data_IF_707704929860
#
_entry.id   IF_707704929860
#
_cell.length_a   1.000
_cell.length_b   1.000
_cell.length_c   1.000
_cell.angle_alpha   90.00
_cell.angle_beta   90.00
_cell.angle_gamma   90.00
#
_symmetry.space_group_name_H-M   'P 1'
#
loop_
_entity.id
_entity.type
_entity.pdbx_description
1 polymer ?
#
# COMPACT_ATOMS: atom_id res chain seq x y z
N UNK A 1 -9.52 2.13 -4.11
CA UNK A 1 -10.01 2.90 -2.50
C UNK A 1 -10.08 4.44 -3.27
N UNK A 2 -8.75 5.32 -3.93
CA UNK A 2 -9.07 6.40 -4.06
C UNK A 2 -9.72 6.92 -4.77
N UNK A 3 -10.01 6.27 -5.69
CA UNK A 3 -11.36 7.00 -6.62
C UNK A 3 -12.85 6.59 -5.86
N UNK A 4 -12.82 5.81 -5.23
CA UNK A 4 -14.15 5.54 -4.39
C UNK A 4 -14.67 6.54 -3.54
N UNK A 5 -13.10 7.18 -2.95
CA UNK A 5 -13.73 8.14 -2.03
C UNK A 5 -13.59 9.20 -2.68
N UNK A 6 -13.40 9.61 -3.96
CA UNK A 6 -13.58 10.84 -4.71
C UNK A 6 -15.23 10.81 -5.19
N UNK A 7 -15.85 9.43 -5.45
CA UNK A 7 -16.72 9.48 -5.91
C UNK A 7 -18.20 9.60 -4.53
N UNK A 8 -17.66 9.09 -3.92
CA UNK A 8 -18.30 9.78 -2.17
C UNK A 8 -18.56 11.18 -1.93
N UNK A 9 -17.73 11.90 -2.49
CA UNK A 9 -17.80 13.13 -2.33
C UNK A 9 -18.41 13.94 -3.28
N UNK A 10 -18.34 13.40 -4.75
CA UNK A 10 -18.93 13.36 -5.68
C UNK A 10 -20.60 13.43 -5.17
N UNK A 11 -20.87 12.25 -5.50
CA UNK A 11 -22.00 11.98 -4.54
C UNK A 11 -22.95 12.93 -3.62
N UNK A 12 -21.99 13.43 -2.60
CA UNK A 12 -21.99 13.86 -1.46
C UNK A 12 -22.71 13.04 -0.04
N UNK A 13 -22.05 11.99 -0.04
CA UNK A 13 -22.56 10.92 1.08
C UNK A 13 -21.08 11.05 2.29
N UNK A 14 -22.32 11.35 3.42
CA UNK A 14 -21.84 11.91 4.72
C UNK A 14 -21.84 10.63 5.51
N UNK A 15 -20.73 9.18 5.05
CA UNK A 15 -20.57 7.84 5.62
C UNK A 15 -19.18 7.52 6.21
N UNK A 16 -18.94 7.53 7.41
CA UNK A 16 -17.95 6.55 7.44
C UNK A 16 -17.13 5.91 6.90
N UNK A 17 -15.80 5.44 6.39
CA UNK A 17 -15.11 5.32 5.38
C UNK A 17 -13.80 4.22 6.58
N UNK A 18 -14.21 3.33 6.55
CA UNK A 18 -13.00 2.00 7.05
C UNK A 18 -12.28 1.52 5.45
N UNK A 19 -10.50 1.68 6.14
CA UNK A 19 -9.42 1.20 4.93
C UNK A 19 -9.07 0.08 5.66
N UNK A 20 -8.80 -0.86 4.62
CA UNK A 20 -7.57 -1.99 5.73
C UNK A 20 -7.45 -2.80 4.21
N UNK A 21 -6.34 -3.88 4.02
CA UNK A 21 -5.89 -4.81 3.62
C UNK A 21 -4.60 -4.73 3.55
N UNK A 22 -3.91 -5.44 2.40
CA UNK A 22 -2.31 -6.24 2.73
C UNK A 22 -1.96 -5.01 1.85
N UNK A 23 -2.44 -3.81 1.08
CA UNK A 23 -1.63 -3.01 0.07
C UNK A 23 -2.37 -1.71 0.52
N UNK A 24 -2.71 -1.41 1.98
CA UNK A 24 -2.87 -0.44 2.03
C UNK A 24 -2.23 0.19 3.45
N UNK A 25 -1.66 1.44 3.58
CA UNK A 25 -1.60 1.46 5.29
C UNK A 25 -1.61 3.03 5.88
N UNK A 26 -1.38 2.92 7.01
CA UNK A 26 -2.06 4.34 7.49
C UNK A 26 -1.66 5.66 6.74
N UNK A 27 -0.07 5.50 6.34
CA UNK A 27 1.00 6.28 5.43
C UNK A 27 0.20 6.85 4.27
N UNK A 28 -0.28 6.06 2.85
CA UNK A 28 -0.88 5.85 2.17
C UNK A 28 -2.56 6.70 2.14
N UNK A 29 -3.00 5.81 3.50
CA UNK A 29 -4.88 7.04 3.79
C UNK A 29 -4.55 7.74 4.04
N UNK A 30 -3.26 8.51 5.25
CA UNK A 30 -3.27 9.98 5.15
C UNK A 30 -3.08 11.12 4.05
N UNK A 31 -1.82 10.67 3.59
CA UNK A 31 -1.79 11.26 2.24
C UNK A 31 -2.31 11.52 0.90
N UNK A 32 -2.68 10.22 0.55
CA UNK A 32 -3.43 9.83 -0.86
C UNK A 32 -5.02 10.01 -0.77
N UNK A 33 -5.94 9.31 0.25
CA UNK A 33 -7.37 8.98 0.80
C UNK A 33 -7.70 10.61 1.27
N UNK A 34 -7.14 10.38 2.56
CA UNK A 34 -7.78 11.75 3.77
C UNK A 34 -8.02 12.44 3.28
N UNK A 35 -7.15 13.41 2.08
CA UNK A 35 -7.74 14.65 1.67
C UNK A 35 -8.62 14.80 0.35
N UNK A 36 -8.80 13.59 -0.11
CA UNK A 36 -10.17 13.75 -1.04
C UNK A 36 -11.72 13.34 -0.53
N UNK A 37 -11.95 13.10 1.20
CA UNK A 37 -12.86 13.10 2.11
C UNK A 37 -12.90 13.64 3.59
N UNK A 38 -12.55 14.95 2.89
CA UNK A 38 -11.67 15.41 3.88
C UNK A 38 -13.08 16.28 5.16
N UNK A 39 -14.28 16.27 4.46
CA UNK A 39 -15.06 16.47 5.74
C UNK A 39 -15.81 15.25 6.14
N UNK A 40 -15.60 14.54 5.89
CA UNK A 40 -16.00 13.25 7.10
C UNK A 40 -15.19 12.17 7.50
N UNK A 41 -15.32 11.31 8.17
CA UNK A 41 -14.21 10.15 8.94
C UNK A 41 -13.73 9.28 7.93
N UNK A 42 -12.52 8.99 7.68
CA UNK A 42 -11.58 8.05 7.32
C UNK A 42 -10.68 7.06 8.08
N UNK A 43 -10.93 6.24 8.46
CA UNK A 43 -10.11 4.89 9.51
C UNK A 43 -9.54 4.20 9.10
N UNK A 44 -8.12 4.23 8.97
CA UNK A 44 -7.52 3.09 8.78
C UNK A 44 -7.17 2.24 9.83
N UNK A 45 -7.75 0.83 9.01
CA UNK A 45 -7.25 -0.96 10.80
C UNK A 45 -5.97 -1.47 9.53
N UNK A 46 -5.21 -1.63 10.79
CA UNK A 46 -4.51 -2.72 10.37
C UNK A 46 -4.50 -3.98 10.50
N UNK A 47 -6.11 -4.76 10.84
CA UNK A 47 -6.03 -6.20 10.87
C UNK A 47 -7.64 -5.48 11.19
N UNK A 48 -8.40 -7.36 10.98
CA UNK A 48 -9.94 -7.13 11.32
C UNK A 48 -9.97 -6.68 13.23
N UNK A 49 -8.89 -7.32 13.66
CA UNK A 49 -9.61 -7.46 15.21
C UNK A 49 -9.66 -6.06 15.76
N UNK A 50 -8.97 -5.01 15.16
CA UNK A 50 -9.01 -3.71 15.47
C UNK A 50 -10.14 -3.27 15.06
N UNK A 51 -10.14 -3.57 13.84
CA UNK A 51 -11.53 -2.89 13.10
C UNK A 51 -12.49 -3.14 14.09
N UNK A 52 -12.34 -4.21 14.82
CA UNK A 52 -13.78 -4.57 15.32
C UNK A 52 -14.31 -3.27 16.50
N UNK A 53 -12.84 -3.15 16.89
CA UNK A 53 -13.15 -1.84 18.28
C UNK A 53 -13.43 -0.89 17.40
N UNK A 54 -12.78 -0.86 16.66
CA UNK A 54 -13.04 1.12 15.53
C UNK A 54 -14.67 1.33 15.64
N UNK A 55 -15.28 -0.30 14.45
CA UNK A 55 -16.73 -0.08 14.43
C UNK A 55 -17.52 0.13 15.72
N UNK A 56 -17.31 -0.44 17.04
CA UNK A 56 -17.78 -0.58 17.95
C UNK A 56 -17.91 0.76 18.66
N UNK A 57 -16.75 1.65 18.09
CA UNK A 57 -16.60 2.97 18.21
C UNK A 57 -17.32 3.64 17.75
N UNK A 58 -17.63 3.81 16.93
CA UNK A 58 -18.13 4.54 16.05
C UNK A 58 -19.72 4.59 15.95
N UNK A 59 -20.18 3.39 16.57
CA UNK A 59 -21.66 3.22 16.80
C UNK A 59 -22.16 4.44 18.10
N UNK A 60 -21.12 4.68 18.88
CA UNK A 60 -21.35 6.08 20.04
C UNK A 60 -21.28 7.39 19.39
N UNK A 61 -21.91 8.35 19.50
CA UNK A 61 -21.70 9.70 18.52
C UNK A 61 -20.65 10.90 19.48
N UNK A 62 -20.53 10.24 20.49
CA UNK A 62 -19.23 10.84 21.57
C UNK A 62 -18.15 9.94 20.96
N UNK A 63 -17.87 9.18 20.97
CA UNK A 63 -17.02 8.08 21.38
C UNK A 63 -15.99 8.43 19.54
N UNK A 64 -17.40 8.29 18.81
CA UNK A 64 -16.72 9.02 17.07
C UNK A 64 -16.43 10.14 16.62
N UNK A 65 -16.77 11.43 17.89
CA UNK A 65 -16.40 12.60 17.54
C UNK A 65 -14.86 12.27 18.06
N UNK A 66 -14.43 11.68 19.19
CA UNK A 66 -13.08 11.99 19.84
C UNK A 66 -12.49 11.40 19.03
N UNK A 67 -12.76 9.83 18.85
CA UNK A 67 -11.85 8.61 18.13
C UNK A 67 -11.51 9.63 16.63
N UNK A 68 -12.71 10.31 15.38
CA UNK A 68 -11.86 11.06 14.40
C UNK A 68 -11.13 12.06 14.93
N UNK A 69 -11.38 12.63 15.44
CA UNK A 69 -10.12 14.43 16.04
C UNK A 69 -8.52 13.51 16.38
N UNK A 70 -8.22 11.94 16.84
CA UNK A 70 -7.36 11.34 17.27
C UNK A 70 -7.22 11.20 15.97
N UNK A 71 -7.40 10.65 14.79
CA UNK A 71 -6.94 9.84 13.89
C UNK A 71 -6.72 10.78 12.64
N UNK A 72 -7.55 12.61 13.08
CA UNK A 72 -7.20 13.15 12.30
C UNK A 72 -5.74 13.95 12.23
N UNK A 73 -5.45 14.29 14.13
CA UNK A 73 -4.42 14.83 14.27
C UNK A 73 -3.17 13.79 13.97
N UNK A 74 -3.51 12.52 14.03
CA UNK A 74 -2.19 11.46 13.26
C UNK A 74 -1.96 11.68 11.92
N UNK A 75 -2.87 11.78 11.29
CA UNK A 75 -2.59 11.78 9.55
C UNK A 75 -2.22 13.39 9.23
N UNK A 76 -2.56 14.16 10.01
CA UNK A 76 -1.89 15.58 9.77
C UNK A 76 -0.69 15.41 10.47
N UNK A 77 -0.11 15.14 11.46
CA UNK A 77 1.22 14.47 11.52
C UNK A 77 2.13 13.97 10.16
N UNK A 78 1.66 12.80 9.91
CA UNK A 78 1.94 12.00 8.57
C UNK A 78 2.30 13.03 7.76
N UNK A 79 0.68 13.74 7.26
CA UNK A 79 1.54 14.61 6.15
C UNK A 79 2.11 16.08 6.38
N UNK A 80 2.18 16.13 7.73
CA UNK A 80 3.71 17.02 7.51
C UNK A 80 4.99 16.65 7.88
N UNK A 81 4.91 14.98 8.85
CA UNK A 81 6.34 14.65 8.54
C UNK A 81 6.47 14.24 6.99
N UNK A 82 5.67 13.88 6.06
CA UNK A 82 6.09 14.06 4.99
C UNK A 82 6.48 14.76 3.88
N UNK A 83 5.76 15.88 3.86
CA UNK A 83 5.99 17.44 3.37
C UNK A 83 7.59 17.42 4.15
N UNK A 84 8.19 17.44 4.82
CA UNK A 84 9.04 17.86 5.75
C UNK A 84 10.66 16.67 5.21
N UNK A 85 10.04 15.48 4.43
CA UNK A 85 10.92 15.10 4.38
C UNK A 85 12.07 14.94 3.07
N UNK A 86 13.13 14.76 2.91
CA UNK A 86 14.37 15.42 2.25
C UNK A 86 14.24 13.60 1.73
N UNK A 87 14.03 13.83 0.34
CA UNK A 87 14.61 11.89 -0.17
C UNK A 87 15.83 12.05 0.22
N UNK A 88 15.72 10.66 0.60
CA UNK A 88 16.64 9.81 1.57
C UNK A 88 17.86 9.46 0.85
N UNK A 89 17.82 9.61 -0.86
CA UNK A 89 19.01 8.95 -1.81
C UNK A 89 18.63 10.36 -3.15
N UNK A 90 19.75 10.59 -3.18
CA UNK A 90 20.00 11.50 -4.77
C UNK A 90 19.33 10.63 -5.72
N UNK A 91 17.96 10.83 -6.30
CA UNK A 91 17.59 10.66 -7.60
C UNK A 91 18.07 10.65 -8.75
N UNK A 92 18.24 9.60 -9.27
CA UNK A 92 19.61 9.59 -10.65
C UNK A 92 18.45 9.96 -11.88
N UNK A 93 18.68 10.31 -12.78
CA UNK A 93 17.45 10.85 -14.18
C UNK A 93 18.03 8.97 -14.68
N UNK A 94 16.90 9.19 -14.93
CA UNK A 94 16.60 7.29 -15.98
C UNK A 94 17.74 7.20 -17.38
N UNK A 95 18.46 8.07 -17.42
CA UNK A 95 19.59 7.93 -18.41
C UNK A 95 20.51 7.62 -17.32
N UNK A 96 21.35 8.14 -16.20
CA UNK A 96 21.85 7.68 -15.62
C UNK A 96 21.70 6.54 -14.97
N UNK A 97 20.15 6.48 -14.50
CA UNK A 97 19.63 4.73 -14.19
C UNK A 97 20.43 3.81 -15.10
N UNK A 98 19.93 3.98 -16.04
CA UNK A 98 20.13 2.89 -17.12
C UNK A 98 21.71 2.97 -17.70
N UNK A 99 22.70 3.99 -17.56
CA UNK A 99 23.64 3.91 -17.58
C UNK A 99 24.26 2.97 -16.80
N UNK A 100 23.77 3.05 -15.27
CA UNK A 100 24.32 2.29 -14.45
C UNK A 100 23.38 0.74 -14.32
N UNK A 101 23.02 0.39 -15.98
CA UNK A 101 22.37 -1.42 -15.76
C UNK A 101 23.60 -1.83 -15.35
N UNK A 102 22.65 -3.27 -14.54
CA UNK A 102 23.56 -4.56 -14.77
C UNK A 102 24.08 -5.00 -16.43
N UNK A 103 25.37 -5.02 -16.19
CA UNK A 103 25.97 -5.29 -17.77
C UNK A 103 26.36 -6.90 -17.60
N UNK A 104 25.41 -7.59 -17.70
CA UNK A 104 25.79 -9.18 -18.64
C UNK A 104 26.18 -9.59 -19.07
N UNK A 105 27.02 -8.75 -19.99
CA UNK A 105 27.82 -9.18 -21.39
C UNK A 105 29.02 -8.52 -21.52
N UNK A 106 29.72 -8.22 -20.09
CA UNK A 106 31.01 -7.31 -19.93
C UNK A 106 31.86 -8.10 -18.65
N UNK A 107 33.12 -7.28 -18.22
CA UNK A 107 33.84 -8.08 -17.32
C UNK A 107 33.85 -9.41 -17.00
N UNK A 108 33.36 -9.81 -15.51
CA UNK A 108 33.45 -11.09 -15.23
C UNK A 108 32.54 -11.95 -15.57
N UNK A 109 31.39 -11.09 -16.80
CA UNK A 109 30.27 -12.03 -17.19
C UNK A 109 30.56 -11.83 -19.03
N UNK A 110 31.36 -11.73 -19.04
CA UNK A 110 32.00 -11.92 -20.44
C UNK A 110 31.59 -13.03 -21.74
N UNK A 111 32.17 -13.97 -20.73
CA UNK A 111 32.16 -15.58 -20.96
C UNK A 111 31.06 -16.62 -20.23
N UNK A 112 29.90 -15.50 -19.86
CA UNK A 112 28.84 -15.88 -19.28
C UNK A 112 27.72 -16.97 -20.27
N UNK A 113 27.68 -18.29 -20.27
CA UNK A 113 27.10 -18.68 -20.91
C UNK A 113 25.14 -19.18 -20.00
N UNK A 114 24.48 -18.41 -20.50
CA UNK A 114 23.06 -18.85 -20.23
C UNK A 114 22.86 -20.19 -20.07
N UNK A 115 22.31 -21.07 -18.68
CA UNK A 115 21.81 -22.14 -19.05
C UNK A 115 20.25 -22.50 -20.10
N UNK A 116 20.60 -22.95 -20.95
CA UNK A 116 19.34 -22.96 -22.37
C UNK A 116 18.24 -24.28 -21.07
N UNK A 117 17.27 -23.46 -20.88
CA UNK A 117 16.00 -24.47 -20.23
C UNK A 117 15.48 -25.74 -20.56
N UNK A 118 15.33 -26.82 -20.13
CA UNK A 118 15.41 -28.06 -20.69
C UNK A 118 14.02 -28.19 -20.82
N UNK A 119 12.92 -27.53 -20.89
CA UNK A 119 11.81 -27.14 -21.48
C UNK A 119 11.52 -25.84 -21.35
N UNK A 120 11.11 -25.53 -22.63
CA UNK A 120 10.71 -24.23 -23.46
C UNK A 120 9.10 -24.29 -23.68
N UNK A 121 8.82 -22.89 -23.46
CA UNK A 121 7.19 -23.28 -24.12
C UNK A 121 6.10 -23.14 -22.60
N UNK A 122 5.28 -23.47 -22.56
CA UNK A 122 3.73 -23.39 -21.49
C UNK A 122 3.68 -25.01 -21.10
N UNK A 123 3.44 -25.32 -19.94
CA UNK A 123 3.01 -26.46 -19.28
C UNK A 123 2.69 -26.15 -18.21
N UNK A 124 1.14 -27.33 -18.12
CA UNK A 124 -0.11 -26.93 -16.89
C UNK A 124 0.49 -27.82 -16.01
N UNK A 125 0.68 -27.58 -14.74
CA UNK A 125 1.43 -28.42 -13.98
C UNK A 125 0.03 -28.72 -12.53
N UNK A 126 -0.61 -29.93 -12.68
CA UNK A 126 -1.04 -29.86 -11.29
C UNK A 126 -0.69 -30.75 -10.06
N UNK A 127 -0.67 -30.15 -9.24
CA UNK A 127 0.05 -30.69 -7.76
C UNK A 127 -1.09 -31.33 -6.88
N UNK A 128 -0.94 -32.34 -6.34
CA UNK A 128 -1.56 -32.79 -5.26
C UNK A 128 -1.34 -32.29 -3.90
N UNK A 129 -2.46 -31.77 -3.23
CA UNK A 129 -2.50 -31.25 -2.10
C UNK A 129 -1.67 -31.76 -1.03
N UNK A 130 -1.13 -33.40 -0.73
CA UNK A 130 -0.45 -33.88 0.38
C UNK A 130 1.30 -33.93 -0.44
N UNK A 131 1.26 -33.34 -1.73
CA UNK A 131 3.09 -32.71 -2.29
C UNK A 131 3.24 -31.40 -2.06
N UNK A 132 2.41 -30.79 -1.71
CA UNK A 132 2.78 -29.16 -1.01
C UNK A 132 3.22 -28.81 0.52
N UNK A 133 2.69 -30.24 1.11
CA UNK A 133 2.50 -30.07 2.99
C UNK A 133 3.98 -29.53 3.65
N UNK A 134 5.61 -30.45 2.91
CA UNK A 134 6.35 -30.18 3.22
C UNK A 134 7.47 -28.59 2.78
N UNK A 135 6.36 -27.92 2.03
CA UNK A 135 6.75 -26.81 1.60
C UNK A 135 5.86 -25.64 1.89
N UNK A 136 4.98 -25.97 3.25
CA UNK A 136 4.32 -24.68 3.85
C UNK A 136 4.92 -24.81 4.84
#
# INVERSE_FOLDING_TARGET
MEYFLGEMTRLGLNLPVMIGGATTSKEHTAIKLYPKYKQHCVFYTSNASRAVTVCATLMNPEGRAALWEQFKKDYEKIQQSFANSKPLRKQLSIEEARANRFDGFSGEWADYVPPTPKQTGIEEMEFKLHCRLPHI
#
